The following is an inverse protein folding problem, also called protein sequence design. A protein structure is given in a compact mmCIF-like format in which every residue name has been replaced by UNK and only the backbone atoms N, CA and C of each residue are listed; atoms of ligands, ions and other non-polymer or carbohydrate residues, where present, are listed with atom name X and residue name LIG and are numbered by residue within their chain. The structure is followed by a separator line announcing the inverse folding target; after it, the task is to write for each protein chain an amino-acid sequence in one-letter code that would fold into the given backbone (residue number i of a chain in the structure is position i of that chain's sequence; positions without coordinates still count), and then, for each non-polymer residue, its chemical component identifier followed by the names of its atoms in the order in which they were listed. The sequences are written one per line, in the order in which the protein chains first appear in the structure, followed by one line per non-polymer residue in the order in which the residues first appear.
data_IF_525498792487
#
_entry.id   IF_525498792487
#
_cell.length_a   1.000
_cell.length_b   1.000
_cell.length_c   1.000
_cell.angle_alpha   90.00
_cell.angle_beta   90.00
_cell.angle_gamma   90.00
#
_symmetry.space_group_name_H-M   'P 1'
#
loop_
_entity.id
_entity.type
_entity.pdbx_description
1 polymer ?
#
# COMPACT_ATOMS: atom_id res chain seq x y z
N UNK A 1 3.45 5.46 -20.84
CA UNK A 1 3.51 6.34 -20.13
C UNK A 1 2.52 6.14 -18.90
N UNK A 2 1.02 6.08 -19.31
CA UNK A 2 -0.11 5.91 -18.93
C UNK A 2 -0.65 5.12 -17.96
N UNK A 3 -0.74 3.83 -18.17
CA UNK A 3 -0.99 2.86 -17.36
C UNK A 3 -0.92 3.00 -15.57
N UNK A 4 0.19 3.29 -15.54
CA UNK A 4 0.43 3.12 -14.12
C UNK A 4 -0.10 4.21 -13.17
N UNK A 5 -0.46 5.53 -13.82
CA UNK A 5 -1.65 5.72 -12.88
C UNK A 5 -2.72 5.80 -12.60
N UNK A 6 -3.73 4.63 -12.85
CA UNK A 6 -5.15 4.00 -12.55
C UNK A 6 -4.87 3.21 -11.83
N UNK A 7 -4.16 2.59 -11.19
CA UNK A 7 -4.16 1.63 -10.17
C UNK A 7 -3.80 2.44 -8.86
N UNK A 8 -2.66 3.40 -9.41
CA UNK A 8 -2.53 4.14 -7.64
C UNK A 8 -3.86 4.94 -7.55
N UNK A 9 -4.56 5.40 -8.30
CA UNK A 9 -5.68 6.53 -8.19
C UNK A 9 -6.73 5.87 -7.86
N UNK A 10 -6.98 4.28 -8.38
CA UNK A 10 -8.10 3.46 -7.89
C UNK A 10 -7.92 3.29 -6.70
N UNK A 11 -6.30 2.83 -6.07
CA UNK A 11 -6.58 2.37 -4.43
C UNK A 11 -6.38 3.55 -3.76
N UNK A 12 -6.12 4.76 -3.55
CA UNK A 12 -6.38 5.88 -3.01
C UNK A 12 -7.78 6.14 -3.24
N UNK A 13 -8.70 6.23 -4.02
CA UNK A 13 -9.94 6.64 -4.10
C UNK A 13 -10.74 5.11 -3.29
N UNK A 14 -10.14 3.84 -3.50
CA UNK A 14 -10.58 3.02 -2.52
C UNK A 14 -10.62 3.54 -0.97
N UNK A 15 -9.43 4.22 -0.10
CA UNK A 15 -8.86 3.77 0.76
C UNK A 15 -9.32 5.27 1.56
N UNK A 16 -9.17 6.22 0.65
CA UNK A 16 -8.86 7.42 1.27
C UNK A 16 -11.01 8.25 1.43
N UNK A 17 -11.36 7.81 0.41
CA UNK A 17 -12.91 8.18 0.79
C UNK A 17 -13.70 7.30 1.82
N UNK A 18 -13.59 6.34 2.17
CA UNK A 18 -14.13 5.74 3.63
C UNK A 18 -13.54 6.68 4.50
N UNK A 19 -12.36 6.80 4.84
CA UNK A 19 -11.54 7.65 5.67
C UNK A 19 -12.14 8.95 5.79
N UNK A 20 -12.21 10.19 4.80
CA UNK A 20 -12.82 11.15 4.84
C UNK A 20 -14.46 11.34 4.94
N UNK A 21 -15.16 10.05 4.84
CA UNK A 21 -16.42 10.10 5.22
C UNK A 21 -16.44 9.95 6.85
N UNK A 22 -15.81 9.03 7.39
CA UNK A 22 -15.14 8.50 8.14
C UNK A 22 -15.01 9.75 9.69
N UNK A 23 -14.21 10.48 9.21
CA UNK A 23 -13.22 11.68 9.59
C UNK A 23 -14.94 12.90 9.72
N UNK A 24 -15.56 13.14 8.68
CA UNK A 24 -16.47 14.10 9.09
C UNK A 24 -17.96 13.35 10.12
N UNK A 25 -18.17 12.38 9.26
CA UNK A 25 -19.08 11.58 10.98
C UNK A 25 -18.66 11.64 11.95
N UNK A 26 -17.42 11.64 12.23
CA UNK A 26 -16.73 11.45 13.81
C UNK A 26 -17.26 13.31 14.31
N UNK A 27 -16.46 13.97 13.30
CA UNK A 27 -16.82 15.87 13.33
C UNK A 27 -18.33 16.15 14.15
N UNK A 28 -19.10 15.90 12.97
CA UNK A 28 -20.38 15.86 13.53
C UNK A 28 -21.21 15.41 14.71
N UNK A 29 -20.65 14.29 14.92
CA UNK A 29 -21.17 13.16 15.72
C UNK A 29 -20.43 14.22 17.18
N UNK A 30 -19.31 14.40 17.43
CA UNK A 30 -18.32 15.48 18.53
C UNK A 30 -19.53 16.55 18.60
N UNK A 31 -19.90 17.48 17.53
CA UNK A 31 -20.20 18.60 17.61
C UNK A 31 -21.68 18.81 18.31
N UNK A 32 -22.03 17.47 17.78
CA UNK A 32 -23.91 17.54 18.76
C UNK A 32 -23.44 16.80 19.98
N UNK A 33 -22.89 16.15 20.56
CA UNK A 33 -22.73 15.63 21.21
C UNK A 33 -22.22 16.76 22.83
N UNK A 34 -21.09 17.33 22.04
CA UNK A 34 -20.37 18.70 22.69
C UNK A 34 -21.28 19.62 23.20
N UNK A 35 -22.18 20.38 21.98
CA UNK A 35 -23.62 21.09 21.86
C UNK A 35 -24.74 20.91 22.90
N UNK A 36 -25.10 18.90 22.82
CA UNK A 36 -26.51 18.98 23.72
C UNK A 36 -25.70 18.92 25.18
N UNK A 37 -24.59 18.60 25.33
CA UNK A 37 -24.05 17.91 26.84
C UNK A 37 -23.79 19.42 27.76
N UNK A 38 -23.18 20.44 26.87
CA UNK A 38 -23.15 22.08 27.40
C UNK A 38 -24.51 22.85 27.38
N UNK A 39 -25.50 22.49 27.33
CA UNK A 39 -26.76 23.25 26.88
C UNK A 39 -27.40 22.49 27.83
N UNK A 40 -27.04 21.23 27.89
CA UNK A 40 -27.62 20.56 29.15
C UNK A 40 -27.53 20.82 30.24
N UNK A 41 -25.81 21.22 30.59
CA UNK A 41 -25.25 21.68 31.97
C UNK A 41 -25.42 23.20 32.16
N UNK A 42 -25.88 24.11 31.58
CA UNK A 42 -26.18 25.21 31.46
C UNK A 42 -27.84 25.21 31.60
N UNK A 43 -28.65 24.56 30.89
CA UNK A 43 -30.11 24.71 31.46
C UNK A 43 -30.11 23.93 33.16
N UNK A 44 -29.48 22.97 33.65
CA UNK A 44 -29.17 22.65 34.98
C UNK A 44 -28.62 23.70 35.79
N UNK A 45 -27.95 24.43 35.16
CA UNK A 45 -27.12 25.27 35.87
C UNK A 45 -28.03 26.51 36.13
N UNK A 46 -28.80 27.13 34.95
CA UNK A 46 -29.71 28.08 35.11
C UNK A 46 -30.98 27.72 35.95
N UNK A 47 -31.60 26.58 35.88
CA UNK A 47 -32.62 26.36 37.08
C UNK A 47 -32.09 26.22 38.38
N UNK A 48 -30.78 25.51 38.46
CA UNK A 48 -30.45 25.82 40.41
C UNK A 48 -30.32 27.37 40.38
N UNK A 49 -29.95 28.34 39.60
CA UNK A 49 -29.68 29.64 39.97
C UNK A 49 -31.25 30.29 40.24
N UNK A 50 -32.30 30.13 39.41
CA UNK A 50 -33.90 30.40 40.00
C UNK A 50 -34.63 29.73 40.23
N UNK A 51 -34.20 27.89 40.95
CA UNK A 51 -34.55 27.87 42.65
C UNK A 51 -34.16 28.42 43.35
N UNK A 52 -32.77 28.34 43.92
CA UNK A 52 -32.10 29.19 45.24
C UNK A 52 -32.36 30.58 44.92
N UNK A 53 -32.62 31.23 43.83
CA UNK A 53 -32.97 32.49 44.31
C UNK A 53 -34.71 33.17 44.53
N UNK A 54 -35.32 32.14 44.19
CA UNK A 54 -36.92 31.88 44.83
C UNK A 54 -36.84 31.69 46.44
N UNK A 55 -36.17 30.84 46.50
CA UNK A 55 -35.31 30.28 48.24
C UNK A 55 -35.21 31.15 49.31
N UNK A 56 -34.25 32.08 48.73
CA UNK A 56 -33.51 33.07 48.97
C UNK A 56 -34.54 33.85 49.61
N UNK A 57 -35.46 34.37 48.24
CA UNK A 57 -36.25 35.13 48.21
C UNK A 57 -37.96 34.89 49.38
N UNK A 58 -38.29 33.78 49.63
CA UNK A 58 -39.44 33.42 50.64
C UNK A 58 -38.70 33.60 51.71
N UNK A 59 -37.20 33.04 52.25
CA UNK A 59 -36.42 33.35 53.04
C UNK A 59 -36.47 34.31 54.22
N UNK A 60 -36.08 35.56 53.26
CA UNK A 60 -35.36 37.24 53.45
C UNK A 60 -36.78 37.54 53.36
N UNK A 61 -37.77 37.79 52.91
CA UNK A 61 -39.17 38.04 52.44
C UNK A 61 -40.28 37.56 52.87
N UNK A 62 -40.64 36.94 54.29
CA UNK A 62 -41.81 36.32 53.79
C UNK A 62 -43.35 37.58 54.18
N UNK A 63 -44.48 37.12 53.23
CA UNK A 63 -45.80 37.51 53.32
C UNK A 63 -45.73 37.91 51.71
N UNK A 64 -47.06 38.38 51.13
CA UNK A 64 -47.44 38.61 49.76
C UNK A 64 -46.61 39.64 49.40
N UNK A 65 -46.61 39.39 47.64
CA UNK A 65 -45.54 40.60 46.33
C UNK A 65 -46.70 41.26 46.49
N UNK A 66 -46.21 42.61 46.78
CA UNK A 66 -46.94 44.06 46.22
C UNK A 66 -46.21 44.71 45.52
N UNK A 67 -46.49 45.30 44.01
CA UNK A 67 -46.24 45.83 43.21
C UNK A 67 -46.35 47.51 43.36
N UNK A 68 -45.67 48.06 43.71
CA UNK A 68 -46.67 50.16 43.64
C UNK A 68 -46.23 50.61 42.28
N UNK A 69 -46.94 50.74 41.63
CA UNK A 69 -46.81 51.30 40.09
C UNK A 69 -46.40 52.81 40.12
N UNK A 70 -46.38 53.21 41.01
CA UNK A 70 -45.86 54.56 41.31
C UNK A 70 -44.16 55.03 41.57
N UNK A 71 -43.74 53.95 42.47
CA UNK A 71 -43.01 54.14 42.63
C UNK A 71 -41.77 53.11 42.61
N UNK A 72 -42.45 52.10 41.59
CA UNK A 72 -42.26 50.97 40.84
C UNK A 72 -41.24 50.36 41.56
N UNK A 73 -41.78 49.97 42.57
CA UNK A 73 -41.00 49.35 43.57
C UNK A 73 -41.99 47.72 44.28
N UNK A 74 -41.13 47.09 44.17
CA UNK A 74 -41.80 45.59 44.68
C UNK A 74 -41.24 45.67 46.18
N UNK A 75 -43.01 45.37 47.00
CA UNK A 75 -42.89 44.70 47.81
C UNK A 75 -42.69 43.35 47.86
N UNK A 76 -42.48 42.75 49.44
CA UNK A 76 -42.94 41.57 49.67
C UNK A 76 -42.96 41.45 51.51
N UNK A 77 -44.14 41.28 52.04
CA UNK A 77 -44.34 41.17 53.37
C UNK A 77 -44.22 42.56 53.87
N UNK A 78 -44.85 43.58 53.49
CA UNK A 78 -44.69 45.16 53.68
C UNK A 78 -43.20 45.45 53.69
N UNK A 79 -42.16 44.81 52.66
CA UNK A 79 -40.76 44.99 53.27
C UNK A 79 -40.25 45.70 51.39
N UNK A 80 -39.59 46.85 51.29
CA UNK A 80 -39.24 47.18 49.80
C UNK A 80 -38.00 45.95 49.63
N UNK A 81 -38.28 45.29 48.73
CA UNK A 81 -37.09 44.35 48.10
C UNK A 81 -35.97 45.04 46.85
N UNK A 82 -35.12 45.46 47.86
CA UNK A 82 -34.10 46.22 47.25
C UNK A 82 -32.83 45.81 47.64
N UNK A 83 -32.22 44.79 48.78
CA UNK A 83 -31.24 44.34 48.62
C UNK A 83 -30.91 42.84 48.33
N UNK A 84 -31.78 42.75 47.42
CA UNK A 84 -31.39 41.23 46.53
C UNK A 84 -30.73 41.97 45.04
N UNK A 85 -30.81 42.95 44.78
CA UNK A 85 -30.19 43.47 43.59
C UNK A 85 -28.38 43.62 43.74
N UNK A 86 -28.20 43.93 44.72
CA UNK A 86 -26.30 44.02 45.37
C UNK A 86 -26.18 42.41 45.53
N UNK A 87 -26.87 41.12 46.08
CA UNK A 87 -26.52 39.86 45.73
C UNK A 87 -26.33 39.30 44.50
N UNK A 88 -27.36 39.86 43.75
CA UNK A 88 -27.59 39.84 42.25
C UNK A 88 -26.37 40.07 41.46
N UNK A 89 -25.76 41.40 41.71
CA UNK A 89 -24.88 41.73 41.29
C UNK A 89 -23.06 41.22 41.24
N UNK A 90 -23.60 40.70 42.59
CA UNK A 90 -22.00 39.64 42.40
C UNK A 90 -22.21 38.60 42.64
N UNK A 91 -23.62 37.78 42.54
CA UNK A 91 -23.81 36.67 41.96
C UNK A 91 -23.19 36.79 40.25
N UNK A 92 -24.21 37.45 39.41
CA UNK A 92 -23.73 37.91 38.14
C UNK A 92 -21.86 38.11 37.84
N UNK A 93 -21.39 38.77 38.55
CA UNK A 93 -19.90 38.93 38.56
C UNK A 93 -19.46 37.51 38.51
N UNK A 94 -19.52 36.98 39.73
CA UNK A 94 -19.06 35.47 39.93
C UNK A 94 -18.98 34.27 39.01
N UNK A 95 -20.46 34.16 38.50
CA UNK A 95 -21.05 33.22 37.87
C UNK A 95 -21.69 33.53 36.69
N UNK A 96 -21.63 34.91 36.09
CA UNK A 96 -21.86 35.19 34.31
C UNK A 96 -23.08 35.13 33.99
N UNK A 97 -23.90 35.07 35.15
CA UNK A 97 -25.70 34.50 35.30
C UNK A 97 -26.37 35.80 35.42
N UNK A 98 -26.69 36.38 34.15
CA UNK A 98 -27.80 37.09 34.74
C UNK A 98 -29.56 36.62 35.54
N UNK A 99 -30.13 37.85 36.15
CA UNK A 99 -31.01 36.95 36.84
C UNK A 99 -31.89 38.05 37.09
N UNK A 100 -33.32 38.04 36.94
CA UNK A 100 -34.21 38.97 36.74
C UNK A 100 -35.82 38.28 37.33
N UNK A 101 -36.07 39.39 38.36
CA UNK A 101 -37.73 38.87 38.60
C UNK A 101 -38.72 39.78 38.03
N UNK A 102 -39.96 39.17 37.50
CA UNK A 102 -41.01 39.56 37.06
C UNK A 102 -42.12 39.90 38.40
N UNK A 103 -43.06 40.98 38.02
CA UNK A 103 -44.17 40.71 38.55
C UNK A 103 -45.19 40.99 37.61
N UNK A 104 -45.86 39.90 38.00
CA UNK A 104 -46.80 39.34 36.42
C UNK A 104 -45.82 39.19 35.53
N UNK A 105 -46.00 40.01 33.88
CA UNK A 105 -45.54 40.04 33.11
C UNK A 105 -43.99 41.26 32.97
N UNK A 106 -44.34 42.31 34.22
CA UNK A 106 -43.20 43.47 34.29
C UNK A 106 -42.16 43.25 35.06
N UNK A 107 -40.99 43.48 34.24
CA UNK A 107 -39.65 43.43 34.78
C UNK A 107 -39.63 44.36 35.99
N UNK A 108 -39.19 43.87 37.14
CA UNK A 108 -39.56 44.70 38.25
C UNK A 108 -37.94 44.66 39.13
N UNK A 109 -36.65 43.60 38.93
CA UNK A 109 -35.84 43.32 39.33
C UNK A 109 -34.70 42.96 38.05
N UNK A 110 -33.19 43.37 38.19
CA UNK A 110 -32.59 42.45 36.76
C UNK A 110 -31.21 43.26 37.09
N UNK A 111 -30.31 42.22 36.84
CA UNK A 111 -28.76 43.10 36.72
C UNK A 111 -28.65 42.57 35.20
N UNK A 112 -29.69 42.79 34.29
CA UNK A 112 -29.26 43.08 32.94
C UNK A 112 -29.23 44.28 32.66
N UNK A 113 -28.21 44.99 31.66
CA UNK A 113 -28.08 46.89 31.71
C UNK A 113 -28.62 47.12 30.41
N UNK A 114 -29.17 47.99 30.09
CA UNK A 114 -29.08 48.84 28.78
C UNK A 114 -27.67 49.02 28.32
N UNK A 115 -27.67 49.62 27.06
CA UNK A 115 -26.34 50.80 26.01
C UNK A 115 -25.45 51.45 27.36
N UNK A 116 -26.13 52.44 27.80
CA UNK A 116 -25.97 53.60 28.80
C UNK A 116 -25.98 52.68 30.85
N UNK A 117 -25.83 51.33 30.64
CA UNK A 117 -25.53 51.19 31.68
C UNK A 117 -26.46 50.87 33.04
N UNK A 118 -27.49 51.06 32.50
CA UNK A 118 -28.46 51.37 33.78
C UNK A 118 -29.75 50.00 33.85
N UNK A 119 -30.40 49.38 34.72
CA UNK A 119 -31.00 48.18 34.37
C UNK A 119 -32.43 48.40 33.92
N UNK A 120 -32.49 47.17 33.22
CA UNK A 120 -33.54 47.46 32.37
C UNK A 120 -34.86 47.44 32.77
N UNK A 121 -35.41 48.21 33.52
CA UNK A 121 -36.34 47.32 34.88
C UNK A 121 -37.51 48.64 34.08
N UNK A 122 -38.76 47.97 34.02
CA UNK A 122 -40.31 48.28 33.78
C UNK A 122 -40.88 47.83 31.98
N UNK A 123 -39.99 46.83 31.36
CA UNK A 123 -40.33 46.49 30.23
C UNK A 123 -41.05 45.09 30.41
N UNK A 124 -41.76 45.00 29.85
CA UNK A 124 -42.56 43.75 29.60
C UNK A 124 -41.65 42.30 29.05
N UNK A 125 -41.99 41.18 29.39
CA UNK A 125 -42.17 39.86 28.81
C UNK A 125 -42.32 39.56 27.15
N UNK A 126 -41.81 38.51 26.63
CA UNK A 126 -42.46 38.52 25.22
C UNK A 126 -43.75 37.66 25.92
N UNK A 127 -44.75 37.83 24.66
CA UNK A 127 -46.33 37.22 24.87
C UNK A 127 -46.18 35.22 24.71
N UNK A 128 -44.98 35.12 24.32
CA UNK A 128 -44.96 33.70 24.08
C UNK A 128 -44.28 33.29 25.63
N UNK A 129 -43.31 33.65 26.28
CA UNK A 129 -42.52 33.07 27.33
C UNK A 129 -44.04 33.44 28.19
N UNK A 130 -44.50 34.48 28.18
CA UNK A 130 -45.40 35.13 29.41
C UNK A 130 -46.47 33.51 29.56
N UNK A 131 -47.26 33.62 27.81
CA UNK A 131 -48.08 32.59 28.06
C UNK A 131 -47.63 30.56 28.60
N UNK A 132 -46.44 30.53 27.95
CA UNK A 132 -45.99 29.10 28.49
C UNK A 132 -45.22 29.40 29.67
N UNK A 133 -44.87 30.35 30.53
CA UNK A 133 -44.52 29.91 31.94
C UNK A 133 -45.54 30.37 32.61
N UNK A 134 -45.87 32.02 32.93
CA UNK A 134 -46.90 32.46 33.55
C UNK A 134 -48.07 31.80 33.91
N UNK A 135 -48.51 31.97 32.61
CA UNK A 135 -50.03 31.15 32.12
C UNK A 135 -49.99 30.03 32.55
N UNK A 136 -48.90 29.30 31.81
CA UNK A 136 -48.74 27.68 32.00
C UNK A 136 -48.95 27.26 33.23
N UNK A 137 -48.09 28.23 34.56
CA UNK A 137 -47.57 27.61 35.69
C UNK A 137 -46.51 26.96 35.85
N UNK A 138 -45.35 26.54 34.42
CA UNK A 138 -44.56 25.41 34.15
C UNK A 138 -43.42 26.38 33.56
N UNK A 139 -42.50 25.64 34.57
CA UNK A 139 -40.42 26.08 34.17
C UNK A 139 -40.26 25.68 32.59
N UNK A 140 -39.43 26.59 32.20
CA UNK A 140 -38.92 26.55 30.74
C UNK A 140 -37.85 27.19 30.39
N UNK A 141 -36.88 26.32 30.11
CA UNK A 141 -35.60 26.69 29.03
C UNK A 141 -35.58 26.93 27.91
N UNK A 142 -35.29 28.21 27.45
CA UNK A 142 -34.96 28.78 25.89
C UNK A 142 -33.87 28.20 25.61
N UNK A 143 -33.26 28.21 24.38
CA UNK A 143 -31.54 28.39 23.92
C UNK A 143 -31.30 29.66 23.48
N UNK A 144 -32.71 30.58 23.25
CA UNK A 144 -32.54 31.56 22.27
C UNK A 144 -33.97 32.26 23.00
N UNK A 145 -33.35 33.35 23.79
CA UNK A 145 -34.35 34.66 24.13
C UNK A 145 -33.45 35.89 24.21
N UNK A 146 -34.66 36.87 22.97
CA UNK A 146 -33.51 37.86 22.81
C UNK A 146 -34.24 38.86 24.15
N UNK A 147 -33.62 39.40 25.02
CA UNK A 147 -33.33 40.81 25.69
C UNK A 147 -32.80 41.61 25.40
N UNK A 148 -33.19 42.75 25.19
CA UNK A 148 -32.34 43.85 24.30
C UNK A 148 -32.29 43.46 22.93
N UNK A 149 -30.75 43.95 23.15
CA UNK A 149 -29.99 43.77 22.03
C UNK A 149 -28.85 42.12 21.97
N UNK A 150 -29.65 41.67 22.72
CA UNK A 150 -28.06 40.33 23.14
C UNK A 150 -29.32 39.18 23.26
N UNK A 151 -28.43 37.94 22.87
CA UNK A 151 -29.30 37.07 23.21
C UNK A 151 -29.01 35.77 24.30
N UNK A 152 -29.75 35.58 25.00
CA UNK A 152 -29.30 34.47 26.12
C UNK A 152 -29.78 33.03 26.07
N UNK A 153 -29.24 32.04 26.75
CA UNK A 153 -30.13 30.75 27.38
C UNK A 153 -30.45 31.13 28.50
N UNK A 154 -32.07 30.91 28.47
CA UNK A 154 -32.56 31.46 29.78
C UNK A 154 -33.45 30.29 30.39
N UNK A 155 -33.54 30.24 31.66
CA UNK A 155 -34.71 29.27 32.23
C UNK A 155 -35.78 30.35 32.64
N UNK A 156 -36.81 30.27 33.02
CA UNK A 156 -37.66 31.18 33.56
C UNK A 156 -38.72 29.55 34.29
N UNK A 157 -38.84 30.56 35.54
CA UNK A 157 -39.70 29.75 36.70
C UNK A 157 -40.76 30.73 37.02
N UNK A 158 -41.86 30.28 37.26
CA UNK A 158 -43.17 30.51 37.49
C UNK A 158 -42.87 30.92 39.90
N UNK A 159 -43.10 32.52 40.16
CA UNK A 159 -43.49 32.38 41.34
C UNK A 159 -44.39 32.61 41.84
N UNK A 160 -45.06 32.06 43.18
CA UNK A 160 -46.37 31.66 43.89
C UNK A 160 -46.01 32.54 45.07
N UNK A 161 -47.14 33.20 45.15
CA UNK A 161 -47.63 33.51 46.85
C UNK A 161 -47.90 32.61 47.46
N UNK A 162 -48.60 33.43 49.02
CA UNK A 162 -48.91 32.14 50.08
C UNK A 162 -50.18 31.30 49.55
N UNK A 163 -51.31 31.42 48.19
CA UNK A 163 -52.11 31.30 48.08
C UNK A 163 -52.11 30.08 46.89
N UNK A 164 -50.72 29.98 46.42
CA UNK A 164 -50.42 29.06 45.51
C UNK A 164 -50.99 29.92 44.11
N UNK A 165 -51.22 30.98 44.13
CA UNK A 165 -51.17 31.65 42.93
C UNK A 165 -50.00 32.40 42.24
N UNK A 166 -50.05 31.91 40.87
CA UNK A 166 -48.90 32.95 40.55
C UNK A 166 -48.74 34.38 39.98
N UNK A 167 -48.15 34.97 40.75
CA UNK A 167 -47.51 36.35 40.81
C UNK A 167 -46.59 36.95 39.93
N UNK A 168 -45.67 36.02 39.55
CA UNK A 168 -44.64 36.54 38.59
C UNK A 168 -43.45 35.78 38.49
N UNK A 169 -42.67 35.73 37.67
CA UNK A 169 -41.50 34.79 37.78
C UNK A 169 -40.25 35.04 37.96
N UNK A 170 -39.37 34.18 38.01
CA UNK A 170 -37.47 34.16 38.53
C UNK A 170 -37.07 33.63 37.18
N UNK A 171 -36.30 34.87 36.40
CA UNK A 171 -35.51 34.66 35.13
C UNK A 171 -33.97 34.20 35.55
N UNK A 172 -33.06 33.67 35.34
CA UNK A 172 -32.00 33.38 35.19
C UNK A 172 -31.14 32.86 33.95
N UNK A 173 -30.52 33.68 33.44
CA UNK A 173 -29.53 33.57 31.99
C UNK A 173 -28.56 34.04 32.04
N UNK A 174 -27.84 33.15 30.62
CA UNK A 174 -26.74 33.55 30.18
C UNK A 174 -26.21 33.83 28.82
N UNK A 175 -25.33 35.24 28.75
CA UNK A 175 -26.02 35.32 27.27
C UNK A 175 -24.97 34.43 26.42
N UNK A 176 -25.60 34.43 25.19
CA UNK A 176 -25.32 33.41 24.12
C UNK A 176 -23.85 33.43 23.59
N UNK A 177 -23.35 34.61 23.42
CA UNK A 177 -21.88 34.71 23.17
C UNK A 177 -20.61 33.91 23.89
N UNK A 178 -21.32 34.15 25.36
CA UNK A 178 -20.29 33.28 26.19
C UNK A 178 -20.88 31.59 26.44
N UNK A 179 -21.80 31.36 26.08
CA UNK A 179 -22.45 30.02 25.95
C UNK A 179 -21.71 29.03 24.62
N UNK A 180 -21.70 30.12 23.40
CA UNK A 180 -21.01 29.72 22.22
C UNK A 180 -19.02 29.57 22.38
N UNK A 181 -18.87 30.49 22.73
CA UNK A 181 -17.92 30.71 23.11
C UNK A 181 -17.03 29.28 24.15
N UNK A 182 -17.87 28.77 24.86
CA UNK A 182 -17.37 27.82 25.80
C UNK A 182 -17.71 26.56 24.37
N UNK A 183 -18.75 26.48 23.71
CA UNK A 183 -18.82 24.80 22.96
C UNK A 183 -17.77 25.19 21.88
N UNK A 184 -17.32 26.44 21.52
CA UNK A 184 -16.65 26.44 20.53
C UNK A 184 -14.77 26.13 21.26
N UNK A 185 -14.84 26.60 22.01
CA UNK A 185 -13.26 26.61 23.03
C UNK A 185 -13.06 24.48 23.24
N UNK A 186 -14.62 24.21 23.45
CA UNK A 186 -14.43 22.53 23.60
C UNK A 186 -14.64 21.97 22.35
N UNK A 187 -14.86 22.26 21.20
CA UNK A 187 -14.49 21.62 19.73
C UNK A 187 -13.51 21.58 19.06
N UNK A 188 -12.86 22.91 19.33
CA UNK A 188 -12.03 23.16 18.67
C UNK A 188 -10.73 22.07 18.81
N UNK A 189 -10.38 21.99 20.46
CA UNK A 189 -9.03 20.89 20.44
C UNK A 189 -9.37 19.32 19.41
N UNK A 190 -10.67 19.25 19.37
CA UNK A 190 -10.57 17.77 19.03
C UNK A 190 -11.02 18.09 17.49
N UNK A 191 -11.48 19.01 16.68
CA UNK A 191 -10.89 19.54 15.30
C UNK A 191 -10.13 19.31 15.33
N UNK A 192 -8.96 19.97 15.50
CA UNK A 192 -7.47 20.04 15.25
C UNK A 192 -7.00 18.60 15.35
N UNK A 193 -7.36 17.60 16.22
CA UNK A 193 -6.70 16.37 16.98
C UNK A 193 -7.20 15.08 15.18
N UNK A 194 -8.72 15.47 14.62
CA UNK A 194 -9.22 14.73 13.90
C UNK A 194 -8.53 15.06 12.79
N UNK A 195 -8.60 16.38 12.21
CA UNK A 195 -7.65 16.81 11.05
C UNK A 195 -5.94 16.45 11.14
N UNK A 196 -5.55 16.76 11.73
CA UNK A 196 -3.97 16.02 12.32
C UNK A 196 -3.75 14.02 12.13
N UNK A 197 -4.74 13.58 12.56
CA UNK A 197 -4.95 12.07 12.11
C UNK A 197 -5.25 11.70 10.69
N UNK A 198 -6.36 12.90 10.47
CA UNK A 198 -6.65 12.43 8.91
C UNK A 198 -4.98 12.41 7.85
N UNK A 199 -4.41 13.56 8.51
CA UNK A 199 -3.53 14.04 7.09
C UNK A 199 -2.48 13.64 7.33
N UNK A 200 -1.81 12.40 8.95
CA UNK A 200 -1.06 11.19 9.03
C UNK A 200 -1.10 10.32 8.67
N UNK A 201 -2.76 9.70 8.62
CA UNK A 201 -3.35 8.40 7.69
C UNK A 201 -2.87 8.63 6.27
N UNK A 202 -3.46 9.92 5.53
CA UNK A 202 -3.11 10.28 4.62
C UNK A 202 -1.98 9.86 3.83
N UNK A 203 -0.79 10.36 4.53
CA UNK A 203 0.65 10.25 4.50
C UNK A 203 0.66 9.04 4.80
N UNK A 204 0.75 8.11 5.49
CA UNK A 204 1.22 6.61 5.33
C UNK A 204 0.07 5.93 4.29
N UNK A 205 -0.80 5.88 3.98
CA UNK A 205 -1.76 5.47 3.01
C UNK A 205 -0.72 6.19 1.75
N UNK A 206 -0.66 7.33 1.64
CA UNK A 206 0.43 7.60 0.09
C UNK A 206 1.64 6.99 -0.03
N UNK A 207 2.73 6.95 1.04
CA UNK A 207 3.47 5.91 1.01
C UNK A 207 3.24 4.83 0.89
N UNK A 208 2.51 3.90 1.75
CA UNK A 208 2.25 2.45 0.90
C UNK A 208 1.98 2.12 0.08
N UNK A 209 0.86 2.74 -0.64
CA UNK A 209 0.35 2.84 -2.27
C UNK A 209 1.80 3.12 -3.12
N UNK A 210 2.27 4.27 -3.14
CA UNK A 210 3.37 4.55 -3.95
C UNK A 210 4.78 2.81 -3.61
N UNK A 211 5.12 2.90 -2.37
CA UNK A 211 5.85 1.58 -2.36
C UNK A 211 5.72 0.43 -3.24
N UNK A 212 4.01 -0.18 -3.02
CA UNK A 212 3.41 -1.08 -3.47
C UNK A 212 3.12 -0.76 -4.97
N UNK A 213 3.24 0.17 -5.44
CA UNK A 213 3.07 0.49 -6.98
C UNK A 213 4.40 0.21 -7.60
N UNK A 214 5.47 0.40 -7.09
CA UNK A 214 6.59 0.40 -7.61
C UNK A 214 7.69 -0.97 -7.22
N UNK A 215 7.13 -2.05 -6.25
CA UNK A 215 7.44 -3.21 -6.99
C UNK A 215 6.73 -3.87 -7.72
N UNK A 216 5.20 -3.46 -8.09
CA UNK A 216 4.67 -4.50 -9.34
C UNK A 216 5.12 -3.69 -10.56
N UNK A 217 5.40 -2.45 -10.54
CA UNK A 217 5.82 -2.17 -12.24
C UNK A 217 7.82 -2.79 -12.38
N UNK A 218 8.36 -2.80 -11.01
CA UNK A 218 9.62 -3.52 -11.50
C UNK A 218 8.88 -5.32 -11.97
N UNK A 219 8.00 -5.84 -11.51
CA UNK A 219 7.37 -7.00 -12.17
C UNK A 219 7.37 -7.25 -13.16
N UNK A 220 6.62 -6.29 -13.58
CA UNK A 220 5.91 -6.05 -14.62
C UNK A 220 7.04 -5.74 -15.53
N UNK A 221 7.88 -5.02 -15.46
CA UNK A 221 8.73 -4.82 -16.41
C UNK A 221 9.73 -6.18 -16.50
N UNK A 222 10.09 -6.89 -15.25
CA UNK A 222 10.62 -7.67 -15.85
C UNK A 222 10.10 -9.12 -16.39
N UNK A 223 8.51 -8.82 -15.87
CA UNK A 223 8.03 -10.41 -17.08
C UNK A 223 8.06 -9.74 -18.53
N UNK A 224 8.12 -8.16 -18.61
CA UNK A 224 8.08 -7.76 -20.07
C UNK A 224 9.04 -8.28 -20.93
N UNK A 225 10.61 -8.02 -20.30
CA UNK A 225 11.49 -8.68 -20.67
C UNK A 225 11.89 -9.91 -20.95
N UNK A 226 10.99 -11.13 -20.36
CA UNK A 226 11.04 -12.40 -20.38
C UNK A 226 9.99 -12.75 -21.35
N UNK A 227 9.05 -11.87 -21.57
CA UNK A 227 8.02 -12.39 -22.57
C UNK A 227 9.11 -12.03 -24.29
N UNK A 228 10.16 -10.46 -24.21
CA UNK A 228 10.28 -10.33 -25.51
C UNK A 228 11.74 -11.65 -25.77
N UNK A 229 12.21 -12.55 -24.85
CA UNK A 229 13.00 -12.91 -25.01
C UNK A 229 14.62 -12.76 -23.69
N UNK A 230 14.37 -11.92 -23.35
CA UNK A 230 15.68 -11.25 -22.63
C UNK A 230 15.54 -11.81 -20.87
N UNK A 231 16.18 -13.24 -20.67
CA UNK A 231 16.54 -13.93 -19.72
C UNK A 231 17.74 -13.60 -19.42
N UNK A 232 18.51 -12.38 -19.54
CA UNK A 232 19.48 -12.53 -18.72
C UNK A 232 19.30 -11.31 -17.49
N UNK A 233 17.98 -10.66 -17.77
CA UNK A 233 17.07 -9.63 -16.69
C UNK A 233 17.50 -9.99 -15.22
N UNK A 234 18.11 -9.45 -14.27
CA UNK A 234 17.57 -9.78 -13.28
C UNK A 234 16.85 -9.08 -12.00
N UNK A 235 15.73 -9.72 -11.50
CA UNK A 235 14.76 -9.07 -10.73
C UNK A 235 15.73 -8.80 -9.44
N UNK A 236 15.27 -7.50 -9.10
CA UNK A 236 15.91 -6.89 -7.55
C UNK A 236 15.98 -7.47 -6.03
N UNK A 237 16.88 -7.62 -5.85
CA UNK A 237 17.00 -8.78 -4.36
C UNK A 237 16.06 -7.97 -3.40
N UNK A 238 15.57 -6.87 -3.36
CA UNK A 238 14.88 -5.86 -2.33
C UNK A 238 13.40 -6.63 -2.95
N UNK A 239 12.87 -7.28 -3.94
CA UNK A 239 11.84 -7.60 -4.55
C UNK A 239 11.83 -9.13 -3.97
N UNK A 240 12.57 -10.16 -4.15
CA UNK A 240 12.95 -11.60 -4.31
C UNK A 240 12.98 -12.05 -2.34
N UNK A 241 13.42 -10.97 -1.87
CA UNK A 241 13.75 -11.07 -0.23
C UNK A 241 12.49 -10.31 0.44
N UNK A 242 11.23 -10.06 0.17
CA UNK A 242 9.97 -9.77 0.88
C UNK A 242 9.42 -11.31 1.23
N UNK A 243 8.77 -11.07 1.96
CA UNK A 243 8.08 -12.25 2.99
C UNK A 243 6.51 -11.96 2.77
N UNK A 244 5.88 -11.14 1.88
CA UNK A 244 4.43 -10.90 1.47
C UNK A 244 4.41 -11.65 0.04
N UNK A 245 2.89 -11.54 -0.36
CA UNK A 245 2.70 -12.29 -1.47
C UNK A 245 3.18 -11.36 -2.91
N UNK A 246 4.06 -10.22 -2.56
CA UNK A 246 4.96 -10.07 -4.00
C UNK A 246 5.89 -9.93 -3.96
N UNK A 247 7.20 -10.93 -2.69
CA UNK A 247 7.94 -11.65 -2.74
C UNK A 247 7.38 -12.96 -3.26
N UNK A 248 6.45 -13.46 -3.15
CA UNK A 248 6.08 -14.54 -3.03
C UNK A 248 5.87 -14.82 -4.93
N UNK A 249 5.31 -13.50 -5.47
CA UNK A 249 5.03 -13.13 -7.37
C UNK A 249 6.75 -13.34 -7.99
N UNK A 250 7.04 -12.72 -7.07
CA UNK A 250 8.58 -12.10 -7.62
C UNK A 250 9.44 -13.11 -7.63
N UNK A 251 9.85 -14.23 -6.37
CA UNK A 251 10.18 -15.85 -6.92
C UNK A 251 10.01 -16.31 -7.49
N UNK A 252 8.49 -16.60 -8.04
CA UNK A 252 7.94 -17.77 -8.98
C UNK A 252 8.09 -16.89 -10.62
N UNK A 253 8.18 -15.72 -10.35
CA UNK A 253 8.32 -15.47 -11.87
C UNK A 253 9.78 -15.28 -12.05
N UNK A 254 10.73 -15.53 -11.20
CA UNK A 254 12.41 -15.83 -11.87
C UNK A 254 12.40 -17.59 -11.98
N UNK A 255 11.75 -18.39 -11.06
CA UNK A 255 11.67 -19.38 -11.28
C UNK A 255 11.23 -20.23 -12.66
N UNK A 256 9.97 -19.66 -13.34
CA UNK A 256 9.58 -18.91 -14.37
C UNK A 256 10.42 -18.87 -15.26
N UNK A 257 11.17 -17.92 -15.52
CA UNK A 257 12.06 -17.12 -16.32
C UNK A 257 13.42 -18.38 -16.71
N UNK A 258 13.59 -19.18 -15.46
CA UNK A 258 14.75 -19.93 -15.71
C UNK A 258 13.77 -21.02 -16.63
N UNK A 259 13.16 -21.79 -15.82
CA UNK A 259 12.45 -22.71 -16.81
C UNK A 259 12.08 -22.67 -17.91
N UNK A 260 11.50 -21.67 -18.48
CA UNK A 260 11.68 -20.87 -19.92
C UNK A 260 13.09 -20.40 -20.69
N UNK A 261 14.36 -20.29 -20.59
CA UNK A 261 15.35 -20.25 -20.42
C UNK A 261 15.83 -21.87 -20.79
N UNK A 262 16.05 -22.77 -19.45
CA UNK A 262 16.14 -23.94 -20.16
C UNK A 262 15.34 -25.01 -21.60
N UNK A 263 13.89 -24.59 -21.37
CA UNK A 263 13.13 -25.13 -22.35
C UNK A 263 13.96 -24.36 -24.14
N UNK A 264 14.44 -23.06 -24.13
CA UNK A 264 14.40 -22.73 -25.35
C UNK A 264 15.95 -22.59 -25.29
N UNK A 265 16.98 -22.61 -24.74
CA UNK A 265 18.18 -23.20 -25.33
C UNK A 265 18.77 -24.18 -24.87
N UNK A 266 18.41 -25.33 -24.29
CA UNK A 266 18.29 -26.72 -23.97
C UNK A 266 17.83 -28.29 -24.78
N UNK A 267 18.65 -28.95 -25.04
CA UNK A 267 18.09 -30.59 -25.32
C UNK A 267 17.39 -30.50 -24.55
N UNK A 268 16.13 -31.55 -23.94
CA UNK A 268 15.24 -31.68 -23.37
C UNK A 268 15.64 -33.41 -22.70
N UNK A 269 16.42 -33.92 -23.88
CA UNK A 269 16.88 -35.26 -23.29
C UNK A 269 18.15 -35.64 -22.74
N UNK A 270 19.04 -34.57 -22.94
CA UNK A 270 20.41 -34.67 -22.78
C UNK A 270 20.86 -33.36 -22.21
N UNK A 271 20.15 -32.50 -21.85
CA UNK A 271 20.52 -31.41 -21.25
C UNK A 271 21.28 -30.23 -21.89
N UNK A 272 22.17 -30.56 -22.76
CA UNK A 272 22.99 -29.40 -23.29
C UNK A 272 22.21 -28.75 -24.21
N UNK A 273 22.91 -27.91 -24.60
CA UNK A 273 22.85 -26.46 -25.30
C UNK A 273 22.10 -27.27 -26.58
N UNK A 274 20.95 -27.05 -27.09
CA UNK A 274 20.20 -27.31 -28.24
C UNK A 274 21.14 -26.64 -29.73
N UNK A 275 20.69 -27.31 -30.95
CA UNK A 275 21.64 -26.36 -32.41
C UNK A 275 21.64 -25.26 -32.43
N UNK A 276 20.20 -24.53 -31.75
CA UNK A 276 20.17 -23.18 -32.26
C UNK A 276 20.85 -22.40 -31.40
N UNK A 277 21.14 -22.88 -30.01
CA UNK A 277 22.14 -22.14 -29.15
C UNK A 277 23.44 -22.63 -29.29
N UNK A 278 23.97 -23.77 -30.09
CA UNK A 278 24.84 -23.85 -30.86
C UNK A 278 25.42 -22.85 -31.91
N UNK A 279 25.04 -22.45 -32.17
CA UNK A 279 24.63 -21.77 -33.26
C UNK A 279 24.95 -20.18 -32.66
N UNK A 280 24.38 -19.73 -32.10
CA UNK A 280 24.64 -18.87 -31.03
C UNK A 280 25.81 -18.74 -30.65
N UNK A 281 26.08 -19.47 -29.94
CA UNK A 281 27.01 -19.69 -29.38
C UNK A 281 28.53 -19.81 -30.37
N UNK A 282 28.71 -20.34 -31.03
CA UNK A 282 29.64 -20.26 -32.24
C UNK A 282 29.94 -18.62 -32.80
N UNK A 283 28.78 -17.85 -32.84
CA UNK A 283 28.84 -16.34 -33.04
C UNK A 283 30.09 -15.73 -32.24
N UNK A 284 29.39 -15.57 -31.17
CA UNK A 284 29.95 -15.05 -29.49
C UNK A 284 31.02 -15.38 -29.88
N UNK A 285 31.78 -16.48 -29.54
CA UNK A 285 32.68 -17.12 -29.40
C UNK A 285 33.72 -16.23 -30.82
N UNK A 286 33.31 -16.57 -31.98
CA UNK A 286 34.10 -16.17 -33.63
C UNK A 286 33.73 -14.75 -33.04
N UNK A 287 33.46 -13.91 -32.66
CA UNK A 287 33.46 -12.47 -32.08
C UNK A 287 34.80 -12.25 -31.33
N UNK A 288 34.57 -13.11 -29.86
CA UNK A 288 35.19 -12.75 -29.36
C UNK A 288 36.90 -13.10 -29.95
N UNK A 289 36.75 -14.03 -30.94
CA UNK A 289 38.46 -14.47 -31.21
C UNK A 289 38.72 -13.16 -32.12
N UNK A 290 37.83 -12.63 -32.80
CA UNK A 290 38.17 -11.87 -33.87
C UNK A 290 38.64 -9.93 -32.86
N UNK A 291 37.89 -9.90 -31.79
CA UNK A 291 38.24 -9.09 -30.81
C UNK A 291 39.63 -9.03 -30.13
N UNK A 292 40.35 -10.66 -29.68
CA UNK A 292 41.05 -10.72 -28.60
C UNK A 292 42.77 -11.15 -29.86
N UNK A 293 42.44 -11.86 -30.90
CA UNK A 293 42.91 -12.50 -31.80
C UNK A 293 43.37 -14.20 -31.06
N UNK A 294 42.62 -14.46 -30.13
CA UNK A 294 42.91 -15.73 -29.84
C UNK A 294 42.03 -16.57 -31.01
N UNK A 295 42.92 -17.91 -30.76
CA UNK A 295 42.24 -18.88 -31.59
C UNK A 295 41.47 -19.47 -30.82
N UNK A 296 40.16 -20.12 -32.12
CA UNK A 296 38.92 -20.62 -31.34
C UNK A 296 39.35 -22.06 -32.42
N UNK A 297 37.98 -23.00 -32.27
CA UNK A 297 38.21 -24.16 -33.25
C UNK A 297 36.60 -24.83 -32.75
N UNK A 298 36.02 -25.77 -33.74
CA UNK A 298 34.97 -26.41 -33.81
C UNK A 298 35.06 -27.95 -33.93
N UNK A 299 34.77 -28.58 -33.12
CA UNK A 299 34.22 -30.15 -33.57
C UNK A 299 32.85 -30.93 -33.65
N UNK A 300 32.58 -31.53 -34.61
CA UNK A 300 31.50 -32.15 -34.81
C UNK A 300 31.73 -33.86 -34.61
N UNK A 301 30.95 -33.85 -33.91
CA UNK A 301 31.20 -35.30 -33.12
C UNK A 301 30.38 -36.17 -33.40
N UNK A 302 30.00 -37.55 -33.73
CA UNK A 302 28.77 -38.45 -33.71
C UNK A 302 28.87 -40.02 -33.30
N UNK A 303 27.94 -40.66 -32.61
CA UNK A 303 28.39 -41.62 -31.82
C UNK A 303 27.69 -42.66 -33.12
N UNK A 304 28.73 -43.71 -32.84
CA UNK A 304 29.53 -44.61 -34.17
C UNK A 304 28.32 -45.77 -34.15
N UNK A 305 27.73 -45.95 -35.03
CA UNK A 305 26.77 -47.06 -35.58
C UNK A 305 25.17 -47.15 -34.68
N UNK A 306 24.84 -45.62 -34.18
CA UNK A 306 23.92 -45.43 -33.26
C UNK A 306 22.53 -46.08 -33.83
N UNK A 307 22.41 -46.04 -34.71
CA UNK A 307 21.02 -46.40 -35.34
C UNK A 307 21.09 -47.99 -35.01
N UNK A 308 22.35 -48.31 -35.85
CA UNK A 308 22.05 -50.07 -35.53
C UNK A 308 21.70 -50.28 -33.87
N UNK A 309 22.69 -49.87 -32.79
CA UNK A 309 22.61 -49.90 -31.44
C UNK A 309 21.21 -49.51 -31.21
N UNK A 310 20.53 -48.66 -31.48
CA UNK A 310 18.97 -48.82 -31.33
C UNK A 310 17.91 -49.52 -31.72
N UNK A 311 18.39 -50.17 -33.07
CA UNK A 311 17.69 -51.16 -33.76
C UNK A 311 17.95 -52.70 -32.77
N UNK A 312 19.04 -52.71 -32.19
CA UNK A 312 19.52 -54.15 -31.09
C UNK A 312 18.93 -54.09 -29.74
N UNK A 313 19.19 -52.83 -29.07
CA UNK A 313 18.89 -52.16 -27.70
C UNK A 313 17.47 -51.37 -27.44
N UNK A 314 16.61 -51.09 -28.50
CA UNK A 314 15.91 -50.31 -27.90
C UNK A 314 15.77 -48.51 -27.75
N UNK A 315 15.16 -47.73 -28.21
CA UNK A 315 14.87 -46.36 -28.27
C UNK A 315 15.73 -46.10 -26.56
N UNK A 316 15.12 -46.54 -25.78
CA UNK A 316 15.46 -46.34 -24.42
C UNK A 316 16.60 -46.62 -23.80
N UNK A 317 17.23 -47.37 -24.63
CA UNK A 317 18.72 -47.32 -23.86
C UNK A 317 19.42 -46.70 -25.16
N UNK A 318 19.17 -46.34 -26.40
CA UNK A 318 19.86 -45.44 -26.99
C UNK A 318 19.66 -43.99 -25.87
N UNK A 319 18.76 -43.17 -25.84
CA UNK A 319 18.40 -42.22 -25.07
C UNK A 319 19.22 -41.93 -23.33
N UNK A 320 19.46 -43.73 -22.84
CA UNK A 320 20.76 -43.24 -21.73
C UNK A 320 21.87 -43.40 -22.45
N UNK A 321 22.67 -43.95 -23.89
CA UNK A 321 23.52 -43.64 -23.89
C UNK A 321 24.18 -42.23 -24.54
N UNK A 322 22.63 -41.61 -24.80
CA UNK A 322 22.86 -39.90 -25.26
C UNK A 322 23.20 -39.37 -24.16
N UNK A 323 21.86 -39.36 -23.19
CA UNK A 323 22.55 -38.89 -22.05
C UNK A 323 23.94 -39.00 -21.20
N UNK A 324 24.72 -40.02 -21.10
CA UNK A 324 25.62 -40.59 -20.55
C UNK A 324 26.97 -39.81 -21.44
N UNK A 325 26.71 -39.80 -23.00
CA UNK A 325 27.64 -39.61 -23.95
C UNK A 325 28.15 -37.59 -23.35
N UNK A 326 26.66 -37.45 -23.38
CA UNK A 326 26.38 -35.53 -23.41
C UNK A 326 26.93 -35.28 -21.80
N UNK A 327 26.63 -36.02 -20.73
CA UNK A 327 27.42 -35.74 -19.12
C UNK A 327 28.99 -35.88 -19.47
N UNK A 328 29.52 -36.97 -20.36
CA UNK A 328 30.70 -36.83 -20.64
C UNK A 328 31.37 -36.23 -21.09
N UNK A 329 30.48 -35.54 -22.10
CA UNK A 329 31.57 -33.73 -22.84
C UNK A 329 30.88 -32.70 -22.11
N UNK A 330 30.29 -32.55 -21.54
CA UNK A 330 29.48 -31.29 -21.21
C UNK A 330 30.75 -31.55 -19.51
N UNK A 331 31.41 -32.56 -19.01
CA UNK A 331 32.18 -33.03 -17.97
C UNK A 331 33.56 -32.28 -18.47
N UNK A 332 33.86 -32.95 -19.30
CA UNK A 332 35.39 -32.40 -20.32
C UNK A 332 35.49 -31.44 -20.52
N UNK A 333 34.79 -30.44 -21.69
CA UNK A 333 34.83 -29.56 -22.01
C UNK A 333 34.55 -28.34 -20.77
N UNK A 334 33.60 -27.97 -19.72
CA UNK A 334 33.68 -27.54 -19.09
C UNK A 334 33.44 -26.14 -19.38
N UNK A 335 34.77 -25.38 -18.90
CA UNK A 335 34.79 -24.35 -18.72
C UNK A 335 35.57 -23.36 -20.24
N UNK A 336 36.37 -25.15 -20.98
CA UNK A 336 37.08 -24.33 -22.10
C UNK A 336 36.59 -24.10 -23.50
N UNK A 337 34.63 -24.45 -23.22
CA UNK A 337 34.12 -24.24 -25.14
C UNK A 337 32.47 -24.24 -24.12
N UNK A 338 31.98 -24.64 -25.38
CA UNK A 338 30.08 -24.86 -25.28
C UNK A 338 30.37 -26.49 -26.39
N UNK A 339 29.00 -27.35 -25.40
CA UNK A 339 28.36 -28.15 -26.09
C UNK A 339 27.29 -27.96 -26.51
N UNK A 340 26.71 -28.78 -27.62
CA UNK A 340 25.46 -28.73 -28.30
C UNK A 340 25.28 -29.80 -28.77
N UNK A 341 24.01 -30.53 -28.96
CA UNK A 341 23.15 -31.62 -28.95
C UNK A 341 22.97 -30.98 -30.48
N UNK A 342 23.76 -31.23 -31.99
CA UNK A 342 23.68 -30.72 -33.08
C UNK A 342 22.55 -31.49 -34.01
N UNK A 343 22.59 -32.48 -33.72
CA UNK A 343 21.33 -33.27 -34.49
C UNK A 343 20.96 -34.59 -33.63
N UNK A 344 20.52 -35.73 -33.65
CA UNK A 344 19.89 -37.34 -33.30
C UNK A 344 21.00 -37.35 -32.44
N UNK A 345 22.38 -38.24 -32.80
CA UNK A 345 23.58 -38.77 -32.44
C UNK A 345 24.65 -37.49 -32.20
N UNK A 346 24.55 -36.63 -32.96
CA UNK A 346 25.70 -35.51 -33.15
C UNK A 346 25.61 -34.58 -32.21
N UNK A 347 26.97 -33.84 -31.92
CA UNK A 347 26.82 -32.98 -31.29
C UNK A 347 28.36 -32.29 -31.62
N UNK A 348 27.89 -31.19 -31.19
CA UNK A 348 28.53 -29.75 -31.34
C UNK A 348 29.34 -28.64 -30.51
N UNK A 349 30.66 -29.22 -29.92
CA UNK A 349 31.68 -29.00 -29.19
C UNK A 349 32.41 -27.36 -30.10
N UNK A 350 32.54 -26.25 -29.19
CA UNK A 350 33.38 -25.19 -29.87
C UNK A 350 33.70 -24.77 -28.26
N UNK A 351 35.82 -24.81 -29.13
CA UNK A 351 36.34 -24.83 -28.40
C UNK A 351 36.84 -23.35 -28.07
N UNK A 352 37.30 -22.42 -26.62
CA UNK A 352 37.45 -21.20 -26.63
C UNK A 352 39.08 -20.89 -26.80
N UNK A 353 39.58 -20.00 -27.18
CA UNK A 353 41.15 -20.33 -27.09
C UNK A 353 42.39 -21.69 -27.49
N UNK A 354 41.48 -22.13 -28.04
CA UNK A 354 42.46 -23.41 -28.95
C UNK A 354 42.35 -23.34 -29.80
N UNK A 355 44.09 -23.61 -30.40
CA UNK A 355 44.25 -23.84 -31.68
C UNK A 355 43.37 -25.50 -32.50
N UNK A 356 43.92 -25.73 -33.62
CA UNK A 356 43.31 -26.94 -34.07
C UNK A 356 44.36 -27.65 -33.30
N UNK A 357 45.75 -27.55 -33.32
CA UNK A 357 46.29 -28.88 -32.22
C UNK A 357 45.97 -29.04 -31.25
N UNK A 358 45.49 -28.34 -30.20
CA UNK A 358 45.14 -28.29 -28.85
C UNK A 358 44.04 -28.83 -29.12
N UNK A 359 42.97 -28.69 -29.76
CA UNK A 359 41.59 -29.63 -29.80
C UNK A 359 41.53 -30.71 -30.31
N UNK A 360 42.22 -31.32 -31.42
CA UNK A 360 42.27 -32.19 -31.79
C UNK A 360 42.92 -33.19 -30.75
N UNK A 361 43.85 -33.01 -30.31
CA UNK A 361 44.63 -33.55 -28.61
C UNK A 361 43.19 -33.52 -27.99
N UNK A 362 42.79 -32.82 -27.60
CA UNK A 362 41.80 -32.68 -26.43
C UNK A 362 40.62 -33.62 -27.13
N UNK A 363 39.98 -33.49 -27.90
CA UNK A 363 39.05 -34.25 -28.82
C UNK A 363 39.29 -36.08 -28.36
N UNK A 364 40.58 -36.28 -28.92
CA UNK A 364 41.06 -37.47 -28.75
C UNK A 364 40.94 -37.89 -27.06
N UNK A 365 41.48 -37.09 -26.28
CA UNK A 365 41.28 -37.76 -24.69
C UNK A 365 40.03 -37.99 -24.52
N UNK A 366 39.12 -37.00 -25.08
CA UNK A 366 37.64 -37.29 -24.99
C UNK A 366 37.00 -38.39 -25.52
N UNK A 367 37.63 -38.97 -26.52
CA UNK A 367 36.86 -39.70 -27.39
C UNK A 367 37.49 -41.24 -26.90
N UNK A 368 38.79 -41.36 -26.49
CA UNK A 368 40.06 -42.51 -25.51
C UNK A 368 38.34 -42.71 -24.23
N UNK A 369 38.40 -41.66 -23.52
CA UNK A 369 37.48 -42.23 -22.11
C UNK A 369 36.07 -42.43 -22.46
N UNK A 370 35.42 -42.28 -23.69
CA UNK A 370 34.20 -42.68 -24.07
C UNK A 370 34.34 -44.20 -24.59
N UNK A 371 35.66 -44.26 -25.26
CA UNK A 371 36.22 -45.80 -25.92
C UNK A 371 36.03 -46.88 -24.70
N UNK A 372 36.90 -46.28 -23.08
CA UNK A 372 36.89 -46.75 -22.44
C UNK A 372 35.92 -46.84 -21.55
N UNK A 373 34.92 -46.22 -21.60
CA UNK A 373 33.96 -46.13 -20.98
C UNK A 373 32.67 -47.15 -20.80
N UNK A 374 32.57 -48.15 -20.26
CA UNK A 374 31.65 -49.01 -19.86
C UNK A 374 30.17 -48.77 -19.57
N UNK A 375 28.99 -49.01 -20.22
CA UNK A 375 27.79 -48.35 -20.23
C UNK A 375 26.65 -49.55 -19.69
N UNK A 376 25.76 -49.34 -18.66
CA UNK A 376 25.18 -50.79 -18.55
C UNK A 376 23.50 -49.93 -18.41
N UNK A 377 22.79 -51.01 -18.64
CA UNK A 377 21.45 -51.14 -18.90
C UNK A 377 20.68 -52.15 -18.88
N UNK A 378 20.08 -52.51 -18.17
CA UNK A 378 19.20 -54.07 -17.33
C UNK A 378 20.25 -54.53 -17.27
N UNK A 379 20.61 -56.02 -17.53
CA UNK A 379 21.75 -57.12 -17.26
C UNK A 379 22.75 -56.81 -18.57
N UNK A 380 22.97 -56.02 -19.48
CA UNK A 380 24.07 -55.80 -20.59
C UNK A 380 24.67 -54.71 -20.26
N UNK A 381 26.13 -55.36 -20.74
CA UNK A 381 27.38 -53.96 -20.35
C UNK A 381 27.73 -53.96 -21.56
N UNK A 382 28.16 -52.46 -22.57
CA UNK A 382 28.58 -52.33 -23.90
C UNK A 382 29.53 -51.21 -24.01
N UNK A 383 30.00 -50.81 -24.99
CA UNK A 383 31.05 -49.81 -25.46
C UNK A 383 30.15 -48.85 -26.20
N UNK A 384 30.03 -47.78 -26.39
CA UNK A 384 30.02 -46.89 -27.57
C UNK A 384 31.37 -46.25 -28.16
N UNK A 385 31.54 -45.56 -29.00
CA UNK A 385 32.73 -45.52 -29.85
C UNK A 385 31.59 -43.62 -30.58
N UNK A 386 32.74 -42.99 -30.65
CA UNK A 386 32.58 -41.80 -31.18
C UNK A 386 33.74 -41.76 -32.54
N UNK A 387 33.11 -40.90 -33.48
CA UNK A 387 34.39 -40.23 -34.32
C UNK A 387 33.77 -39.29 -33.99
N UNK A 388 34.95 -38.03 -34.16
CA UNK A 388 35.20 -36.75 -34.23
C UNK A 388 36.18 -35.90 -35.49
N UNK A 389 34.88 -34.71 -35.94
CA UNK A 389 35.68 -34.27 -37.33
C UNK A 389 36.12 -32.52 -36.29
N UNK A 390 37.16 -32.10 -36.71
CA UNK A 390 37.49 -31.22 -36.05
C UNK A 390 38.12 -29.86 -37.08
N UNK A 391 37.25 -28.82 -36.97
CA UNK A 391 37.98 -27.64 -37.83
C UNK A 391 38.32 -25.80 -37.44
N UNK A 392 39.44 -25.65 -37.70
CA UNK A 392 40.08 -24.12 -36.58
C UNK A 392 38.95 -22.94 -37.22
N UNK A 393 38.61 -22.79 -36.17
CA UNK A 393 37.80 -21.90 -36.33
C UNK A 393 38.89 -20.63 -37.30
N UNK A 394 38.00 -19.64 -37.41
CA UNK A 394 38.16 -18.45 -38.80
C UNK A 394 37.41 -17.43 -38.26
N UNK A 395 38.10 -16.37 -37.97
CA UNK A 395 36.83 -14.63 -37.66
C UNK A 395 36.50 -14.27 -39.44
N UNK A 396 37.19 -14.35 -40.63
CA UNK A 396 36.44 -13.85 -40.94
C UNK A 396 35.67 -15.11 -41.97
N UNK A 397 36.01 -15.79 -41.57
CA UNK A 397 34.81 -17.47 -42.80
C UNK A 397 33.20 -17.67 -42.10
N UNK A 398 32.21 -17.59 -42.98
CA UNK A 398 31.42 -18.13 -42.27
C UNK A 398 30.82 -18.94 -41.00
N UNK A 399 29.77 -19.11 -40.68
CA UNK A 399 29.66 -20.69 -39.59
C UNK A 399 29.11 -21.60 -40.41
N UNK A 400 28.29 -21.52 -41.56
CA UNK A 400 28.20 -22.51 -42.30
C UNK A 400 29.33 -23.25 -43.00
N UNK A 401 30.26 -22.48 -43.20
CA UNK A 401 31.68 -23.15 -43.74
C UNK A 401 32.39 -23.40 -42.83
N UNK A 402 32.47 -23.15 -42.11
CA UNK A 402 33.41 -23.85 -40.73
C UNK A 402 32.88 -25.35 -40.23
N UNK A 403 31.48 -25.08 -39.78
CA UNK A 403 30.49 -26.24 -39.69
C UNK A 403 31.00 -27.37 -41.00
N UNK A 404 30.70 -26.85 -42.03
CA UNK A 404 30.64 -28.32 -42.95
C UNK A 404 32.43 -28.65 -43.28
N UNK A 405 33.65 -27.66 -42.85
CA UNK A 405 34.46 -28.66 -42.87
C UNK A 405 34.62 -29.41 -41.47
N UNK A 406 34.33 -29.04 -40.35
CA UNK A 406 34.10 -30.39 -39.47
C UNK A 406 33.31 -31.67 -39.55
N UNK A 407 32.87 -31.22 -40.95
CA UNK A 407 31.25 -32.47 -40.93
C UNK A 407 32.25 -32.90 -42.07
N UNK A 408 33.32 -32.14 -42.95
CA UNK A 408 33.91 -33.24 -44.48
C UNK A 408 34.76 -34.23 -43.75
N UNK A 409 35.69 -33.48 -42.38
CA UNK A 409 36.48 -34.40 -41.50
C UNK A 409 35.72 -35.61 -40.86
N UNK A 410 34.33 -35.23 -40.07
CA UNK A 410 33.77 -36.21 -39.32
C UNK A 410 33.75 -37.36 -40.40
N UNK A 411 33.10 -37.16 -41.51
CA UNK A 411 32.98 -37.99 -42.92
C UNK A 411 34.10 -38.84 -43.10
N UNK A 412 35.24 -38.00 -43.46
CA UNK A 412 36.17 -38.97 -43.72
C UNK A 412 36.60 -39.98 -42.48
N UNK A 413 36.61 -39.53 -41.19
CA UNK A 413 36.61 -40.08 -40.27
C UNK A 413 35.78 -41.64 -39.87
N UNK A 414 34.63 -41.31 -41.03
CA UNK A 414 33.43 -42.48 -40.44
C UNK A 414 33.85 -43.27 -41.66
N UNK A 415 34.49 -43.07 -42.51
CA UNK A 415 35.06 -44.18 -44.09
C UNK A 415 36.48 -44.77 -43.82
N UNK A 416 37.05 -43.77 -43.15
CA UNK A 416 38.92 -44.30 -42.08
C UNK A 416 38.78 -45.24 -41.71
N UNK A 417 37.20 -45.62 -40.74
CA UNK A 417 37.27 -47.10 -39.85
C UNK A 417 36.41 -46.54 -38.63
N UNK A 418 36.10 -45.39 -38.47
CA UNK A 418 34.98 -45.04 -36.99
C UNK A 418 36.17 -44.75 -36.15
N UNK A 419 35.46 -44.28 -34.84
CA UNK A 419 36.48 -44.22 -33.37
C UNK A 419 37.60 -43.63 -33.86
N UNK A 420 37.74 -42.20 -34.17
CA UNK A 420 39.22 -41.21 -34.68
C UNK A 420 38.25 -40.24 -34.64
N UNK A 421 39.44 -39.54 -34.40
CA UNK A 421 39.24 -38.09 -34.80
C UNK A 421 40.16 -37.47 -35.84
N UNK A 422 39.61 -36.91 -36.43
CA UNK A 422 40.37 -36.11 -37.79
C UNK A 422 40.34 -34.77 -38.21
N UNK A 423 41.07 -34.09 -38.72
CA UNK A 423 41.22 -33.00 -38.48
C UNK A 423 41.21 -32.10 -39.93
N UNK A 424 40.50 -31.24 -40.48
CA UNK A 424 40.64 -30.58 -41.37
C UNK A 424 42.16 -30.34 -41.82
N UNK A 425 42.23 -30.84 -43.43
CA UNK A 425 43.92 -30.72 -43.89
C UNK A 425 44.02 -29.58 -44.53
N UNK A 426 44.78 -28.55 -43.69
CA UNK A 426 45.36 -27.46 -43.89
C UNK A 426 46.22 -27.29 -45.51
N UNK A 427 45.34 -27.36 -46.59
CA UNK A 427 45.64 -26.69 -47.72
C UNK A 427 46.72 -26.19 -47.70
N UNK A 428 48.42 -26.56 -47.89
CA UNK A 428 49.01 -25.89 -47.74
C UNK A 428 49.31 -25.19 -49.20
N UNK A 429 49.36 -24.01 -48.87
CA UNK A 429 49.47 -22.58 -49.65
C UNK A 429 50.82 -23.12 -50.39
N UNK A 430 50.84 -23.35 -51.63
CA UNK A 430 51.99 -23.24 -52.74
C UNK A 430 52.06 -21.71 -52.95
#
# INVERSE_FOLDING_TARGET
MKKGSKLRVSMLRATLLPVLIFGICIIICSVRQIESSVYQEVESGLENVAQMTMYLYEETYPGDYAYDSASKTLYKGGKKVEGALKFFEHYKECSRTDITIFYKDLRVITTIKDENGEPIVGTRINSVIKKEVYDGQKAHFYTKSTIGNENYFSYYCPLFDENDQCVGMVFAGKASDYVNSIVWKSILPILLLVLLSMIILIFVIWNYADHLNRAFRQLQRFLGNVEEGDFTVELSESLTKRKDEIGQMAGTAVRMQHSLRDLVQRDSLTGLYNRHYGEIWMKQVKEEARDTGEPFSIAIADIDFFKKFNDCYGHDCGDMVLRKVSELLQTQVGRQGYVSRWGGEEFLIIFKSFSLEESVKFTEEIREKLHCMELHYQNECFHVTMTIGVAAGDSEKSIESMVKCADCALYAGKEGGRDQVVCEKQKQSV
#
